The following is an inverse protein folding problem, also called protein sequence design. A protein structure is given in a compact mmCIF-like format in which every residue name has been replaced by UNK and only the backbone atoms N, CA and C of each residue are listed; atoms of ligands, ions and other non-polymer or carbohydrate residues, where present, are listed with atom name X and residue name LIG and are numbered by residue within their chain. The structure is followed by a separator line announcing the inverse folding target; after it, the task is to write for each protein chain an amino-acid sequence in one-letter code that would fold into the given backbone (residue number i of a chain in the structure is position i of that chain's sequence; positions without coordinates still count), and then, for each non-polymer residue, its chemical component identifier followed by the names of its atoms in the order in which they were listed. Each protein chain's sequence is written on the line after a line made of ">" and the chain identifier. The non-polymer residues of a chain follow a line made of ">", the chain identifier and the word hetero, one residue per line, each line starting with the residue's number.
data_IF_993780580448
#
_entry.id   IF_993780580448
#
_cell.length_a   1.000
_cell.length_b   1.000
_cell.length_c   1.000
_cell.angle_alpha   90.00
_cell.angle_beta   90.00
_cell.angle_gamma   90.00
#
_symmetry.space_group_name_H-M   'P 1'
#
loop_
_entity.id
_entity.type
_entity.pdbx_description
1 polymer ?
#
# COMPACT_ATOMS: atom_id res chain seq x y z
N UNK A 1 5.24 2.67 -32.35
CA UNK A 1 4.63 2.05 -32.25
C UNK A 1 4.32 1.27 -30.76
N UNK A 2 3.51 1.86 -30.00
CA UNK A 2 3.72 1.48 -28.47
C UNK A 2 3.42 0.04 -27.81
N UNK A 3 3.62 -0.87 -27.60
CA UNK A 3 3.52 -2.58 -27.82
C UNK A 3 2.36 -2.85 -26.71
N UNK A 4 1.25 -2.26 -26.54
CA UNK A 4 0.57 -2.63 -24.88
C UNK A 4 -1.10 -2.58 -25.93
N UNK A 5 -1.46 -2.26 -27.17
CA UNK A 5 -2.08 -2.97 -27.44
C UNK A 5 -3.70 -2.08 -26.88
N UNK A 6 -3.74 -0.54 -25.83
CA UNK A 6 -4.29 0.06 -25.26
C UNK A 6 -4.16 0.90 -26.26
N UNK A 7 -5.75 1.68 -26.50
CA UNK A 7 -5.76 2.59 -27.25
C UNK A 7 -5.25 4.10 -26.59
N UNK A 8 -4.66 4.87 -26.97
CA UNK A 8 -4.30 6.03 -26.35
C UNK A 8 -5.40 7.64 -25.87
N UNK A 9 -6.12 7.08 -26.17
CA UNK A 9 -7.81 7.89 -25.98
C UNK A 9 -8.07 6.99 -24.37
N UNK A 10 -8.23 5.58 -23.96
CA UNK A 10 -8.16 5.02 -22.43
C UNK A 10 -6.99 5.09 -22.10
N UNK A 11 -6.15 5.42 -22.12
CA UNK A 11 -4.83 5.34 -21.42
C UNK A 11 -4.86 6.96 -20.88
N UNK A 12 -5.80 8.06 -21.94
CA UNK A 12 -5.98 9.89 -21.59
C UNK A 12 -6.91 9.19 -20.50
N UNK A 13 -8.40 8.87 -20.40
CA UNK A 13 -9.25 8.43 -19.80
C UNK A 13 -9.16 7.90 -18.42
N UNK A 14 -8.42 6.96 -18.18
CA UNK A 14 -7.88 6.68 -16.73
C UNK A 14 -6.95 7.84 -15.96
N UNK A 15 -5.93 8.19 -17.28
CA UNK A 15 -4.99 9.97 -16.06
C UNK A 15 -6.00 10.41 -16.16
N UNK A 16 -7.14 11.01 -16.48
CA UNK A 16 -8.14 12.23 -15.75
C UNK A 16 -9.24 11.43 -15.02
N UNK A 17 -9.36 10.10 -15.01
CA UNK A 17 -10.16 9.71 -13.65
C UNK A 17 -9.13 9.63 -12.58
N UNK A 18 -7.92 9.11 -12.42
CA UNK A 18 -6.60 9.02 -11.54
C UNK A 18 -6.91 10.48 -10.67
N UNK A 19 -6.94 11.32 -11.41
CA UNK A 19 -6.57 12.89 -11.29
C UNK A 19 -7.78 13.41 -10.37
N UNK A 20 -8.55 13.03 -11.25
CA UNK A 20 -9.62 13.41 -10.24
C UNK A 20 -10.32 12.47 -8.87
N UNK A 21 -9.85 11.36 -8.80
CA UNK A 21 -9.58 10.66 -7.41
C UNK A 21 -8.91 11.18 -6.69
N UNK A 22 -7.69 11.52 -7.59
CA UNK A 22 -6.40 12.06 -6.49
C UNK A 22 -7.27 13.82 -5.70
N UNK A 23 -8.12 14.77 -6.44
CA UNK A 23 -7.83 15.45 -5.71
C UNK A 23 -9.71 15.01 -4.25
N UNK A 24 -10.06 14.08 -4.40
CA UNK A 24 -10.37 13.36 -3.23
C UNK A 24 -9.87 12.43 -2.35
N UNK A 25 -8.78 12.68 -2.29
CA UNK A 25 -8.04 12.14 -1.09
C UNK A 25 -7.89 13.37 0.04
N UNK A 26 -8.49 12.58 1.11
CA UNK A 26 -8.60 13.31 2.37
C UNK A 26 -7.32 13.18 3.27
N UNK A 27 -6.59 14.37 3.52
CA UNK A 27 -6.17 14.42 4.66
C UNK A 27 -6.36 14.90 5.42
N UNK A 28 -7.01 14.04 6.79
CA UNK A 28 -7.93 14.40 8.34
C UNK A 28 -6.72 13.86 9.40
N UNK A 29 -6.65 14.17 10.43
CA UNK A 29 -6.44 13.43 11.66
C UNK A 29 -7.05 12.05 12.15
N UNK A 30 -6.81 10.96 12.47
CA UNK A 30 -7.38 10.10 12.87
C UNK A 30 -8.58 10.68 14.07
N UNK A 31 -9.93 10.08 14.03
CA UNK A 31 -10.82 10.79 14.92
C UNK A 31 -10.82 9.86 15.90
N UNK A 32 -10.02 8.23 16.07
CA UNK A 32 -9.80 7.55 17.07
C UNK A 32 -8.82 7.21 17.07
N UNK A 33 -8.56 6.18 18.19
CA UNK A 33 -6.70 4.84 18.35
C UNK A 33 -7.25 3.76 17.35
N UNK A 34 -7.06 3.21 16.49
CA UNK A 34 -7.28 1.98 15.83
C UNK A 34 -6.61 1.10 16.68
N UNK A 35 -7.82 0.18 16.74
CA UNK A 35 -7.63 -1.18 17.45
C UNK A 35 -7.49 -2.49 17.09
N UNK A 36 -7.90 -2.48 15.47
CA UNK A 36 -7.88 -3.41 14.64
C UNK A 36 -6.87 -2.71 13.14
N UNK A 37 -6.00 -2.81 13.16
CA UNK A 37 -4.87 -2.46 11.87
C UNK A 37 -5.00 -3.87 11.04
N UNK A 38 -5.07 -3.71 9.54
CA UNK A 38 -4.81 -4.87 8.62
C UNK A 38 -3.44 -4.17 7.44
N UNK A 39 -2.64 -5.26 7.19
CA UNK A 39 -1.96 -4.76 6.36
C UNK A 39 -2.13 -5.42 4.98
N UNK A 40 -1.88 -5.37 3.85
CA UNK A 40 -2.26 -5.51 2.38
C UNK A 40 -1.00 -5.84 1.59
N UNK A 41 -0.78 -6.59 0.74
CA UNK A 41 0.62 -7.10 0.21
C UNK A 41 0.08 -7.74 -1.11
N UNK A 42 0.44 -6.80 -2.30
CA UNK A 42 -0.21 -7.91 -3.38
C UNK A 42 1.19 -8.23 -4.45
N UNK A 43 0.68 -9.45 -5.26
CA UNK A 43 1.54 -10.27 -6.15
C UNK A 43 1.24 -10.28 -7.49
N UNK A 44 1.51 -10.24 -8.23
CA UNK A 44 1.12 -10.73 -10.09
C UNK A 44 1.95 -11.25 -10.24
N UNK A 45 1.78 -11.83 -10.87
CA UNK A 45 2.34 -13.43 -11.88
C UNK A 45 0.95 -13.78 -12.69
N UNK A 46 2.14 -13.32 -13.87
CA UNK A 46 1.28 -12.99 -15.35
C UNK A 46 -0.08 -12.53 -15.83
N UNK A 47 -0.90 -13.25 -15.69
CA UNK A 47 -2.42 -12.70 -15.81
C UNK A 47 -3.43 -13.14 -14.18
N UNK A 48 -2.75 -14.08 -13.52
CA UNK A 48 -3.03 -13.81 -11.51
C UNK A 48 -2.35 -12.86 -10.78
N UNK A 49 -3.31 -11.95 -10.23
CA UNK A 49 -2.75 -11.19 -8.92
C UNK A 49 -3.57 -12.11 -8.19
N UNK A 50 -2.64 -11.73 -6.94
CA UNK A 50 -3.09 -12.29 -5.36
C UNK A 50 -2.86 -10.98 -5.02
N UNK A 51 -3.51 -10.62 -3.95
CA UNK A 51 -4.08 -9.71 -2.42
C UNK A 51 -4.15 -10.03 -1.23
N UNK A 52 -3.28 -10.69 -0.64
CA UNK A 52 -2.96 -10.90 0.67
C UNK A 52 -3.44 -9.69 1.76
N UNK A 53 -4.30 -9.93 2.57
CA UNK A 53 -4.40 -8.83 3.82
C UNK A 53 -4.57 -10.26 5.47
N UNK A 54 -3.73 -8.98 6.17
CA UNK A 54 -3.85 -9.79 7.72
C UNK A 54 -4.10 -8.54 8.97
N UNK A 55 -5.07 -9.13 9.33
CA UNK A 55 -5.53 -8.37 10.95
C UNK A 55 -4.56 -8.57 11.74
N UNK A 56 -4.29 -7.47 12.81
CA UNK A 56 -3.82 -7.55 13.85
C UNK A 56 -4.32 -6.75 14.80
N UNK A 57 -4.75 -6.87 16.32
CA UNK A 57 -4.97 -5.84 17.23
C UNK A 57 -4.02 -5.37 17.24
N UNK A 58 -4.35 -3.95 18.35
CA UNK A 58 -3.19 -2.76 18.51
C UNK A 58 -4.07 -2.48 19.99
N UNK A 59 -3.05 -2.59 21.28
CA UNK A 59 -1.57 -2.70 20.90
C UNK A 59 -0.71 -3.61 21.02
N UNK A 60 -1.15 -4.81 21.02
CA UNK A 60 -0.66 -6.24 21.49
C UNK A 60 0.01 -6.51 20.04
N UNK A 61 -0.29 -6.23 18.70
CA UNK A 61 0.11 -6.87 17.13
C UNK A 61 0.09 -8.48 17.40
N UNK A 62 -1.06 -8.90 17.74
CA UNK A 62 -1.23 -10.26 18.01
C UNK A 62 -2.34 -10.14 16.47
N UNK A 63 -2.10 -11.29 15.38
CA UNK A 63 -3.03 -11.70 14.37
C UNK A 63 -4.24 -12.60 14.98
N UNK A 64 -5.30 -11.49 14.20
CA UNK A 64 -6.56 -12.08 14.34
C UNK A 64 -7.25 -12.57 13.38
N UNK A 65 -7.08 -12.11 12.41
CA UNK A 65 -7.16 -12.44 10.89
C UNK A 65 -6.96 -12.55 10.31
N UNK A 66 -6.83 -13.55 8.74
CA UNK A 66 -6.49 -13.21 7.68
C UNK A 66 -7.04 -14.13 6.45
N UNK A 67 -6.87 -12.80 5.11
CA UNK A 67 -7.35 -13.47 3.89
C UNK A 67 -6.30 -13.50 2.85
N UNK A 68 -7.01 -14.10 1.69
CA UNK A 68 -5.91 -13.86 0.44
C UNK A 68 -7.44 -14.29 -0.57
N UNK A 69 -7.05 -13.06 -1.53
CA UNK A 69 -7.98 -13.04 -2.92
C UNK A 69 -7.21 -13.11 -3.92
N UNK A 70 -7.59 -14.07 -5.02
CA UNK A 70 -6.76 -14.58 -5.94
C UNK A 70 -7.89 -14.21 -7.34
N UNK A 71 -7.47 -13.32 -8.37
CA UNK A 71 -8.43 -12.70 -9.12
C UNK A 71 -7.68 -12.70 -10.50
N UNK A 72 -8.10 -12.87 -11.73
CA UNK A 72 -7.46 -12.93 -13.03
C UNK A 72 -7.83 -11.17 -13.12
N UNK A 73 -6.39 -10.37 -13.57
CA UNK A 73 -6.22 -9.19 -13.79
C UNK A 73 -6.57 -9.10 -15.43
N UNK A 74 -7.74 -8.07 -15.52
CA UNK A 74 -8.45 -7.73 -16.80
C UNK A 74 -8.38 -6.46 -17.10
N UNK A 75 -7.49 -5.80 -16.49
CA UNK A 75 -7.00 -4.42 -16.68
C UNK A 75 -5.26 -4.05 -17.61
N UNK A 76 -4.83 -3.84 -18.77
CA UNK A 76 -4.15 -3.89 -19.02
C UNK A 76 -2.85 -3.68 -18.63
N UNK A 77 -1.44 -3.64 -18.48
CA UNK A 77 0.01 -3.29 -18.13
C UNK A 77 -0.05 -1.62 -18.61
N UNK A 78 -0.15 -0.77 -17.82
CA UNK A 78 -0.05 0.82 -18.20
C UNK A 78 1.09 1.41 -17.06
N UNK A 79 2.18 2.06 -16.80
CA UNK A 79 2.78 2.52 -15.98
C UNK A 79 2.18 3.90 -15.62
N UNK A 80 2.12 3.37 -14.36
CA UNK A 80 0.93 4.29 -13.34
C UNK A 80 0.06 4.40 -13.70
N UNK A 81 -0.53 3.47 -13.72
CA UNK A 81 -1.88 2.99 -13.42
C UNK A 81 -2.11 1.99 -13.09
N UNK A 82 -1.08 1.41 -12.49
CA UNK A 82 -1.19 -0.19 -12.02
C UNK A 82 -2.50 0.15 -10.81
N UNK A 83 -2.60 0.58 -10.10
CA UNK A 83 -3.83 0.90 -9.23
C UNK A 83 -4.89 -0.09 -9.48
N UNK A 84 -5.23 0.77 -10.75
CA UNK A 84 -6.65 0.04 -11.11
C UNK A 84 -6.30 -1.60 -12.02
N UNK A 85 -5.25 -2.14 -12.01
CA UNK A 85 -5.11 -3.58 -12.29
C UNK A 85 -5.02 -4.50 -10.88
N UNK A 86 -4.60 -3.77 -9.85
CA UNK A 86 -4.06 -4.59 -8.20
C UNK A 86 -5.07 -4.30 -7.34
N UNK A 87 -6.04 -2.56 -7.38
CA UNK A 87 -6.77 -2.31 -6.15
C UNK A 87 -8.05 -3.51 -5.85
N UNK A 88 -8.32 -4.26 -7.00
CA UNK A 88 -9.75 -5.28 -7.33
C UNK A 88 -9.38 -6.39 -6.49
N UNK A 89 -8.19 -6.82 -6.42
CA UNK A 89 -7.75 -8.15 -5.29
C UNK A 89 -7.29 -7.49 -4.33
N UNK A 90 -6.93 -6.53 -4.08
CA UNK A 90 -6.29 -5.95 -2.49
C UNK A 90 -7.64 -5.78 -1.94
N UNK A 91 -8.78 -4.90 -2.80
CA UNK A 91 -10.24 -4.78 -2.14
C UNK A 91 -11.05 -6.50 -1.71
N UNK A 92 -10.93 -6.89 -2.43
CA UNK A 92 -11.54 -8.46 -2.16
C UNK A 92 -10.62 -9.37 -0.95
N UNK A 93 -9.52 -8.82 -0.96
CA UNK A 93 -8.12 -9.48 0.16
C UNK A 93 -9.41 -8.73 1.36
N UNK A 94 -9.41 -7.50 1.29
CA UNK A 94 -10.03 -6.87 3.01
C UNK A 94 -11.10 -7.27 3.01
N UNK A 95 -12.08 -7.46 1.92
CA UNK A 95 -13.53 -7.48 2.43
C UNK A 95 -14.10 -9.18 2.51
N UNK A 96 -13.09 -10.16 2.27
CA UNK A 96 -12.90 -11.54 3.12
C UNK A 96 -12.90 -11.50 4.15
N UNK A 97 -12.01 -10.34 4.90
CA UNK A 97 -11.97 -10.53 6.74
C UNK A 97 -13.05 -10.45 6.86
N UNK A 98 -13.13 -11.54 8.30
CA UNK A 98 -14.29 -11.30 9.49
C UNK A 98 -14.24 -9.45 10.28
N UNK A 99 -13.37 -9.01 10.35
CA UNK A 99 -13.65 -7.78 10.89
C UNK A 99 -13.05 -6.59 9.93
N UNK A 100 -14.00 -5.56 9.96
CA UNK A 100 -13.62 -4.24 9.20
C UNK A 100 -12.49 -3.36 9.81
N UNK A 101 -11.45 -3.77 9.18
CA UNK A 101 -10.00 -2.81 10.05
C UNK A 101 -10.60 -1.43 10.32
N UNK A 102 -10.12 -0.66 11.46
CA UNK A 102 -9.65 0.71 11.93
C UNK A 102 -8.44 1.35 10.76
N UNK A 103 -7.67 1.37 10.26
CA UNK A 103 -6.44 1.08 9.47
C UNK A 103 -5.80 0.71 8.78
N UNK A 104 -5.80 0.48 7.65
CA UNK A 104 -5.16 -0.16 6.71
C UNK A 104 -3.38 -0.19 6.60
N UNK A 105 -2.35 -0.54 6.26
CA UNK A 105 -1.25 -0.18 6.11
C UNK A 105 -0.96 -1.13 4.32
N UNK A 106 -0.61 -0.32 3.22
CA UNK A 106 -1.13 -1.03 2.02
C UNK A 106 0.83 -1.03 1.60
N UNK A 107 1.07 -2.55 1.01
CA UNK A 107 2.50 -2.26 0.32
C UNK A 107 2.58 -1.88 -0.73
N UNK A 108 3.06 -0.54 -0.77
CA UNK A 108 3.06 0.74 -1.86
C UNK A 108 2.75 2.25 -1.76
N UNK A 109 2.82 2.39 -2.61
CA UNK A 109 2.44 4.23 -2.74
C UNK A 109 1.04 4.62 -2.72
N UNK A 110 0.85 5.94 -1.50
CA UNK A 110 -0.32 6.86 -1.65
C UNK A 110 -0.23 7.90 -2.45
N UNK A 111 -0.04 9.01 -1.82
CA UNK A 111 0.16 9.88 -2.62
C UNK A 111 1.36 10.10 -3.25
N UNK A 112 2.67 9.71 -2.53
CA UNK A 112 4.14 9.38 -3.21
C UNK A 112 3.63 8.94 -4.72
N UNK A 113 2.75 9.65 -5.35
CA UNK A 113 2.81 8.77 -6.86
C UNK A 113 2.92 10.16 -7.35
N UNK A 114 2.95 9.71 -9.25
CA UNK A 114 3.24 11.37 -10.17
C UNK A 114 1.85 11.66 -10.37
N UNK A 115 0.68 11.12 -9.97
CA UNK A 115 -0.41 12.07 -10.37
C UNK A 115 -1.02 11.91 -8.49
N UNK A 116 -0.11 12.15 -7.65
CA UNK A 116 -0.77 12.24 -5.66
C UNK A 116 -1.85 10.85 -5.70
N UNK A 117 -2.14 10.01 -6.36
CA UNK A 117 -3.09 8.81 -6.09
C UNK A 117 -2.08 7.45 -6.56
N UNK A 118 -1.17 6.97 -5.68
CA UNK A 118 -0.77 5.39 -5.91
C UNK A 118 -2.11 4.67 -5.39
N UNK A 119 -1.79 3.24 -5.34
CA UNK A 119 -2.15 2.11 -5.05
C UNK A 119 -3.37 2.49 -3.33
N UNK A 120 -2.58 2.38 -2.36
CA UNK A 120 -2.94 3.26 -1.25
C UNK A 120 -4.21 4.37 -0.92
N UNK A 121 -4.11 5.32 -1.85
CA UNK A 121 -5.54 5.81 -1.98
C UNK A 121 -6.10 5.25 -2.89
N UNK A 122 -6.35 4.43 -3.49
CA UNK A 122 -7.72 3.76 -4.17
C UNK A 122 -8.03 3.15 -3.76
N UNK A 123 -7.01 2.05 -2.60
CA UNK A 123 -7.65 1.36 -1.70
C UNK A 123 -8.53 1.92 -0.56
N UNK A 124 -8.30 2.95 -0.26
CA UNK A 124 -8.60 4.02 1.30
C UNK A 124 -9.77 4.83 0.43
N UNK A 125 -9.49 5.03 -0.46
CA UNK A 125 -11.05 5.75 -1.50
C UNK A 125 -11.91 5.09 -1.74
N UNK A 126 -12.02 3.27 -2.01
CA UNK A 126 -13.22 2.93 -1.82
C UNK A 126 -13.60 1.32 -0.71
N UNK A 127 -12.55 2.00 0.07
CA UNK A 127 -13.13 1.26 1.54
C UNK A 127 -13.70 2.17 2.21
N UNK A 128 -13.25 3.70 2.28
CA UNK A 128 -13.90 4.56 3.11
C UNK A 128 -13.44 4.28 4.30
N UNK A 129 -11.94 3.39 4.64
CA UNK A 129 -11.59 3.36 5.50
C UNK A 129 -9.93 4.47 5.61
N UNK A 130 -9.60 4.82 6.94
CA UNK A 130 -7.85 5.60 6.73
C UNK A 130 -7.00 4.17 6.02
N UNK A 131 -5.84 4.72 5.09
CA UNK A 131 -4.73 4.22 4.73
C UNK A 131 -3.43 5.04 4.27
N UNK A 132 -2.71 3.94 4.69
CA UNK A 132 -1.33 4.29 4.46
C UNK A 132 -0.34 3.79 3.74
N UNK A 133 -0.17 4.18 2.39
CA UNK A 133 1.27 3.67 1.72
C UNK A 133 2.62 3.44 3.04
N UNK A 134 3.23 2.62 2.92
CA UNK A 134 4.48 1.68 2.97
C UNK A 134 5.54 1.35 2.39
N UNK A 135 6.15 2.05 1.56
CA UNK A 135 6.55 1.27 0.28
C UNK A 135 8.26 0.84 0.76
N UNK A 136 8.42 0.09 -0.14
CA UNK A 136 9.85 -0.29 0.09
C UNK A 136 11.41 0.12 -0.60
N UNK A 137 10.75 1.43 -1.77
CA UNK A 137 11.33 1.77 -2.83
C UNK A 137 10.80 3.32 -2.67
N UNK A 138 11.24 4.50 -3.79
CA UNK A 138 10.70 5.17 -4.07
C UNK A 138 10.31 5.02 -5.30
N UNK A 139 9.11 6.01 -5.58
CA UNK A 139 8.46 5.54 -6.94
C UNK A 139 8.62 7.17 -7.35
N UNK A 140 8.14 8.59 -6.35
CA UNK A 140 8.91 9.65 -7.20
C UNK A 140 9.59 10.64 -5.89
N UNK A 141 10.01 11.65 -6.07
CA UNK A 141 10.28 12.72 -5.48
C UNK A 141 12.38 12.22 -5.04
N UNK A 142 12.46 12.79 -4.00
CA UNK A 142 13.87 12.92 -3.30
C UNK A 142 13.45 13.60 -1.85
N UNK A 143 14.83 12.83 -1.12
CA UNK A 143 14.75 13.45 0.50
C UNK A 143 16.08 13.59 0.86
N UNK A 144 16.75 14.54 2.09
CA UNK A 144 17.77 14.89 1.86
C UNK A 144 18.37 14.03 3.28
N UNK A 145 18.86 15.07 4.02
CA UNK A 145 19.57 14.10 4.92
C UNK A 145 18.70 13.03 6.11
N UNK A 146 19.09 11.71 6.01
CA UNK A 146 17.95 11.24 6.95
C UNK A 146 19.13 10.44 8.46
N UNK A 147 18.23 10.99 9.48
CA UNK A 147 18.85 10.03 10.93
C UNK A 147 19.19 8.71 10.54
N UNK A 148 20.24 8.59 11.46
CA UNK A 148 20.71 6.27 11.29
C UNK A 148 19.21 6.08 12.83
N UNK A 149 18.92 7.29 14.05
CA UNK A 149 17.94 6.80 15.00
C UNK A 149 16.78 6.06 14.49
N UNK A 150 16.32 5.17 15.36
CA UNK A 150 14.84 4.87 15.16
C UNK A 150 14.25 5.95 15.21
N UNK A 151 13.03 6.41 14.03
CA UNK A 151 12.04 7.70 14.37
C UNK A 151 12.57 8.54 13.50
N UNK A 152 13.82 8.79 12.74
CA UNK A 152 14.43 9.69 12.16
C UNK A 152 13.15 9.32 11.00
N UNK A 153 13.18 11.11 10.77
CA UNK A 153 12.55 11.40 9.42
C UNK A 153 13.15 12.35 8.39
N UNK A 154 12.70 11.96 7.29
CA UNK A 154 13.60 13.09 6.42
C UNK A 154 11.85 13.28 5.04
N UNK A 155 11.86 14.87 4.59
CA UNK A 155 10.47 15.15 3.81
C UNK A 155 10.50 14.29 2.09
N UNK A 156 10.10 13.53 1.83
CA UNK A 156 9.63 13.55 0.42
C UNK A 156 9.17 14.28 -0.38
N UNK A 157 10.36 14.71 -1.49
CA UNK A 157 9.67 15.96 -2.27
C UNK A 157 9.68 15.78 -3.19
N UNK A 158 8.57 16.12 -4.08
CA UNK A 158 8.12 15.61 -5.49
C UNK A 158 7.35 17.18 -6.46
N UNK A 159 8.49 17.71 -7.07
CA UNK A 159 7.92 19.07 -7.59
C UNK A 159 7.52 20.17 -6.94
N UNK A 160 8.72 20.31 -5.87
CA UNK A 160 8.33 21.41 -4.91
C UNK A 160 7.58 20.92 -3.81
N UNK A 161 6.83 19.73 -3.60
CA UNK A 161 5.47 19.14 -2.82
C UNK A 161 5.82 18.32 -1.89
N UNK A 162 5.48 18.23 -0.44
CA UNK A 162 5.84 16.83 0.26
C UNK A 162 4.66 16.01 -0.16
N UNK A 163 5.38 15.43 -0.50
CA UNK A 163 4.34 13.35 -1.17
C UNK A 163 4.27 12.64 0.40
N UNK A 164 5.60 12.55 0.77
CA UNK A 164 5.70 11.23 1.76
C UNK A 164 6.73 11.88 2.85
N UNK A 165 7.09 10.44 3.46
CA UNK A 165 8.04 10.95 4.31
C UNK A 165 9.46 9.70 4.08
N UNK A 166 10.57 9.78 4.31
CA UNK A 166 11.16 8.72 4.28
C UNK A 166 11.05 8.41 5.28
N UNK A 167 11.54 7.33 6.28
CA UNK A 167 11.01 7.11 8.05
C UNK A 167 11.69 5.85 8.26
N UNK A 168 13.08 5.93 8.87
CA UNK A 168 13.59 5.01 9.71
C UNK A 168 13.01 4.37 10.78
N UNK A 169 12.54 2.96 10.59
CA UNK A 169 11.55 1.96 11.44
C UNK A 169 13.08 1.89 11.83
N UNK A 170 13.73 1.39 11.46
CA UNK A 170 15.24 0.68 12.40
C UNK A 170 16.04 0.95 12.37
N UNK A 171 17.11 1.23 12.48
CA UNK A 171 18.36 1.49 12.83
C UNK A 171 19.44 0.96 12.21
N UNK A 172 20.52 1.69 10.91
CA UNK A 172 21.39 0.94 10.09
C UNK A 172 20.67 0.25 9.38
N UNK A 173 19.33 0.75 8.75
CA UNK A 173 18.69 -0.12 7.94
C UNK A 173 18.23 1.02 6.69
N UNK A 174 18.05 0.53 5.69
CA UNK A 174 17.27 1.26 4.53
C UNK A 174 15.68 1.75 4.84
N UNK A 175 15.86 3.15 5.01
CA UNK A 175 14.16 3.70 5.55
C UNK A 175 12.52 3.02 4.49
N UNK A 176 11.61 3.00 5.39
CA UNK A 176 10.63 2.71 4.23
C UNK A 176 10.19 4.40 3.79
N UNK A 177 8.83 4.14 3.11
CA UNK A 177 8.96 5.14 2.36
C UNK A 177 6.88 5.49 2.69
N UNK A 178 6.83 6.45 3.70
CA UNK A 178 5.30 6.19 3.91
C UNK A 178 4.62 7.11 3.23
N UNK A 179 3.28 7.39 2.97
CA UNK A 179 2.65 8.11 2.14
C UNK A 179 1.47 8.10 2.24
N UNK A 180 0.55 9.24 2.47
CA UNK A 180 -0.73 9.46 2.72
C UNK A 180 -1.74 8.30 1.65
N UNK A 181 -2.03 7.29 1.77
CA UNK A 181 -3.28 6.64 1.19
C UNK A 181 -4.44 7.54 1.22
N UNK A 182 -5.82 7.50 2.17
CA UNK A 182 -6.78 8.42 2.37
C UNK A 182 -6.95 8.41 4.14
N UNK A 183 -7.93 9.52 4.10
CA UNK A 183 -8.65 9.75 5.52
C UNK A 183 -7.67 9.64 7.48
N UNK A 184 -6.30 10.09 6.62
CA UNK A 184 -5.16 10.17 7.70
C UNK A 184 -4.14 11.50 6.86
N UNK A 185 -3.49 12.29 8.25
CA UNK A 185 -2.89 13.05 8.14
C UNK A 185 -1.69 12.18 7.53
N UNK A 186 -0.13 12.87 7.10
CA UNK A 186 0.90 12.39 6.79
C UNK A 186 1.56 12.16 8.42
N UNK A 187 1.58 12.71 9.06
CA UNK A 187 1.79 12.56 10.65
C UNK A 187 1.57 11.68 11.18
N UNK A 188 0.31 11.57 10.96
CA UNK A 188 -0.70 10.41 11.81
C UNK A 188 -0.20 8.84 11.07
N UNK A 189 0.23 8.95 9.81
CA UNK A 189 0.63 7.64 9.17
C UNK A 189 1.82 7.29 9.45
N UNK A 190 2.84 8.58 9.60
CA UNK A 190 4.30 7.89 10.54
C UNK A 190 4.40 7.80 11.48
N UNK A 191 3.67 7.95 12.55
CA UNK A 191 3.57 7.49 13.89
C UNK A 191 2.87 5.91 14.14
N UNK A 192 1.86 6.00 13.47
CA UNK A 192 1.62 4.33 13.27
C UNK A 192 2.12 3.39 12.19
N UNK A 193 2.89 4.21 11.48
CA UNK A 193 3.99 3.03 10.80
C UNK A 193 5.28 2.69 12.16
N UNK A 194 5.49 3.72 12.67
CA UNK A 194 6.77 3.74 14.13
C UNK A 194 5.75 3.08 15.04
N UNK A 195 4.58 3.33 15.61
CA UNK A 195 3.73 2.43 16.55
C UNK A 195 3.46 0.74 16.20
N UNK A 196 3.67 0.33 14.76
CA UNK A 196 3.76 -0.93 14.62
C UNK A 196 4.51 -1.93 14.23
N UNK A 197 5.57 -1.01 13.84
CA UNK A 197 6.99 -1.51 13.88
C UNK A 197 7.42 -1.82 14.79
N UNK A 198 7.76 -3.19 15.06
CA UNK A 198 8.69 -4.07 15.82
C UNK A 198 10.04 -4.13 16.14
N UNK A 199 10.62 -5.54 15.62
CA UNK A 199 12.06 -6.04 15.60
C UNK A 199 12.24 -5.56 14.01
N UNK A 200 11.38 -5.77 13.19
CA UNK A 200 11.83 -5.64 11.18
C UNK A 200 12.02 -4.40 11.04
N UNK A 201 12.10 -4.17 9.87
CA UNK A 201 12.65 -2.71 9.15
C UNK A 201 10.90 -2.26 8.84
N UNK A 202 10.02 -3.52 8.36
CA UNK A 202 8.37 -3.19 8.22
C UNK A 202 7.74 -3.51 9.57
N UNK A 203 6.59 -2.51 9.32
CA UNK A 203 5.58 -2.83 10.35
C UNK A 203 4.91 -4.23 10.39
N UNK A 204 4.46 -4.97 11.89
CA UNK A 204 4.24 -6.29 11.64
C UNK A 204 3.57 -6.78 11.14
N UNK A 205 2.56 -5.91 10.69
CA UNK A 205 0.94 -6.23 10.15
C UNK A 205 1.69 -6.54 8.34
N UNK A 206 2.84 -5.06 7.93
CA UNK A 206 2.80 -5.56 6.60
C UNK A 206 3.78 -6.39 6.79
N UNK A 207 5.01 -7.17 7.25
CA UNK A 207 5.14 -8.03 7.11
C UNK A 207 4.92 -9.38 7.04
N UNK A 208 3.36 -9.47 8.13
CA UNK A 208 2.85 -10.91 7.79
C UNK A 208 2.08 -10.83 6.80
N UNK A 209 1.68 -10.05 5.82
CA UNK A 209 0.90 -9.76 4.68
C UNK A 209 1.84 -10.40 3.57
N UNK A 210 3.36 -10.09 4.04
CA UNK A 210 4.37 -10.33 2.82
C UNK A 210 4.35 -11.60 2.98
N UNK A 211 4.70 -12.61 4.48
CA UNK A 211 5.07 -13.41 4.29
C UNK A 211 3.63 -14.48 3.83
N UNK A 212 2.40 -14.17 4.10
CA UNK A 212 1.25 -14.55 3.87
C UNK A 212 0.99 -14.82 2.57
N UNK A 213 1.40 -13.92 1.51
CA UNK A 213 1.73 -13.71 -0.16
C UNK A 213 2.96 -14.06 -0.60
N UNK A 214 3.71 -14.35 0.21
CA UNK A 214 5.06 -15.55 -0.08
C UNK A 214 4.44 -17.11 -0.12
N UNK A 215 4.13 -17.28 0.75
CA UNK A 215 3.94 -18.80 1.19
C UNK A 215 2.45 -19.12 -0.36
N UNK A 216 1.64 -17.93 -0.12
CA UNK A 216 0.22 -18.24 -1.07
C UNK A 216 1.04 -19.04 -3.13
N UNK A 217 1.39 -17.67 -3.14
CA UNK A 217 2.46 -17.45 -4.61
C UNK A 217 3.35 -18.93 -4.31
N UNK A 218 4.30 -19.36 -3.68
CA UNK A 218 4.86 -20.93 -3.38
C UNK A 218 3.90 -22.03 -4.09
N UNK A 219 2.56 -21.82 -3.25
CA UNK A 219 1.69 -22.99 -3.17
C UNK A 219 1.16 -23.13 -4.79
N UNK A 220 0.90 -21.88 -5.22
CA UNK A 220 -0.09 -22.03 -6.72
C UNK A 220 1.58 -22.34 -7.51
N UNK A 221 2.58 -22.17 -7.84
CA UNK A 221 3.71 -22.84 -8.68
C UNK A 221 3.84 -24.12 -8.02
N UNK A 222 3.56 -24.64 -6.74
CA UNK A 222 3.96 -26.01 -6.93
C UNK A 222 2.80 -27.05 -7.23
N UNK A 223 1.38 -26.35 -7.24
CA UNK A 223 0.23 -26.99 -7.94
C UNK A 223 0.31 -27.39 -9.48
N UNK A 224 1.17 -26.23 -10.41
CA UNK A 224 1.13 -26.02 -11.69
C UNK A 224 2.27 -27.66 -12.07
N UNK A 225 2.38 -27.91 -11.32
CA UNK A 225 3.82 -28.77 -11.29
C UNK A 225 2.82 -30.42 -11.53
N UNK A 226 1.90 -30.49 -11.02
CA UNK A 226 1.23 -31.73 -10.42
C UNK A 226 -0.24 -32.09 -11.72
N UNK A 227 0.19 -31.54 -12.65
CA UNK A 227 -1.60 -31.60 -13.73
C UNK A 227 -0.53 -32.20 -15.16
#
# INVERSE_FOLDING_TARGET
>A
MSNSGVSPELIREYRERQSELARQVIEIPLAKEPRIVAAIDMHVADKLALGSAVELTYPELTPVDENVAAQLVTFPYIPGLLSFREAPVCLAAVEGLETKPDLVLVDGQGRAHPRRFGIACHIGHELGIPTIGVAKSILVGHYGDLGEERGSTAPLIDRGEVVGMAVRTRPGTKPVYVSVGDLITLEDAVDWVLRTTGRYRLPEPSRLAHKLAQARAAELRSGEGKS
#
